data_IF_366578462782
#
_entry.id   IF_366578462782
#
_cell.length_a   1.000
_cell.length_b   1.000
_cell.length_c   1.000
_cell.angle_alpha   90.00
_cell.angle_beta   90.00
_cell.angle_gamma   90.00
#
_symmetry.space_group_name_H-M   'P 1'
#
loop_
_entity.id
_entity.type
_entity.pdbx_description
1 polymer ?
#
# COMPACT_ATOMS: atom_id res chain seq x y z
N UNK A 1 6.92 21.43 9.75
CA UNK A 1 5.55 20.09 8.42
C UNK A 1 5.77 19.05 9.16
N UNK A 2 6.84 18.45 7.99
CA UNK A 2 7.11 16.66 8.66
C UNK A 2 6.77 16.41 9.87
N UNK A 3 7.28 17.05 11.04
CA UNK A 3 7.41 16.85 12.85
C UNK A 3 5.99 16.92 13.37
N UNK A 4 5.30 17.92 12.95
CA UNK A 4 3.92 17.99 12.97
C UNK A 4 2.90 16.91 12.32
N UNK A 5 2.90 16.83 11.04
CA UNK A 5 2.15 15.26 10.73
C UNK A 5 2.55 14.21 11.68
N UNK A 6 4.30 14.03 12.01
CA UNK A 6 4.33 12.58 12.11
C UNK A 6 3.72 12.48 13.58
N UNK A 7 3.73 13.98 14.13
CA UNK A 7 2.64 14.28 15.77
C UNK A 7 1.47 14.05 15.54
N UNK A 8 0.96 14.44 14.34
CA UNK A 8 -0.77 14.27 14.56
C UNK A 8 -0.93 12.60 14.09
N UNK A 9 -0.38 11.99 13.22
CA UNK A 9 -0.76 10.95 13.02
C UNK A 9 -0.30 9.60 13.99
N UNK A 10 0.53 9.90 14.53
CA UNK A 10 1.37 9.49 15.93
C UNK A 10 0.09 9.36 17.26
N UNK A 11 -0.81 10.01 17.18
CA UNK A 11 -1.65 10.20 18.51
C UNK A 11 -2.28 9.31 18.70
N UNK A 12 -2.30 7.98 18.49
CA UNK A 12 -2.97 6.82 18.50
C UNK A 12 -2.25 5.96 19.50
N UNK A 13 -1.05 6.14 18.98
CA UNK A 13 -0.15 4.90 20.16
C UNK A 13 0.97 5.88 20.98
N UNK A 14 0.59 4.59 22.29
CA UNK A 14 2.04 5.54 23.44
C UNK A 14 2.97 5.39 23.21
N UNK A 15 3.84 6.57 23.18
CA UNK A 15 5.51 6.75 22.75
C UNK A 15 6.11 5.80 23.64
N UNK A 16 6.32 5.65 24.72
CA UNK A 16 6.76 4.77 25.60
C UNK A 16 6.94 3.24 25.47
N UNK A 17 5.44 2.93 24.72
CA UNK A 17 5.20 1.46 24.93
C UNK A 17 5.30 0.98 23.45
N UNK A 18 4.85 1.86 22.84
CA UNK A 18 4.83 1.26 21.15
C UNK A 18 5.94 2.30 19.97
N UNK A 19 5.98 3.37 20.43
CA UNK A 19 6.86 3.95 19.68
C UNK A 19 8.96 3.73 19.73
N UNK A 20 8.98 4.17 21.41
CA UNK A 20 10.28 3.96 22.08
C UNK A 20 10.46 2.72 21.44
N UNK A 21 10.50 1.85 22.34
CA UNK A 21 10.95 0.53 21.65
C UNK A 21 11.33 -0.14 19.90
N UNK A 22 10.38 0.69 19.23
CA UNK A 22 10.93 0.50 17.81
C UNK A 22 11.95 1.39 17.43
N UNK A 23 12.36 2.69 17.67
CA UNK A 23 13.45 3.55 17.68
C UNK A 23 14.44 3.26 18.18
N UNK A 24 14.20 2.77 19.61
CA UNK A 24 15.73 2.03 20.13
C UNK A 24 15.79 0.87 19.00
N UNK A 25 14.88 -0.12 18.85
CA UNK A 25 16.10 -0.99 17.85
C UNK A 25 16.56 -0.44 16.95
N UNK A 26 16.42 0.33 16.27
CA UNK A 26 16.78 0.97 15.14
C UNK A 26 18.08 1.01 15.49
N UNK A 27 18.19 2.22 16.55
CA UNK A 27 19.05 2.87 17.33
C UNK A 27 20.67 1.40 17.43
N UNK A 28 19.97 0.19 18.33
CA UNK A 28 20.64 -0.67 18.34
C UNK A 28 21.22 -1.84 17.09
N UNK A 29 20.42 -1.70 15.97
CA UNK A 29 21.04 -2.66 14.98
C UNK A 29 21.08 -1.34 13.77
N UNK A 30 22.14 -0.55 14.10
CA UNK A 30 22.99 -0.12 12.61
C UNK A 30 23.50 -0.58 11.61
N UNK A 31 23.55 -2.28 11.84
CA UNK A 31 23.67 -2.95 10.69
C UNK A 31 22.44 -2.89 9.86
N UNK A 32 21.19 -2.97 10.16
CA UNK A 32 19.99 -3.20 9.39
C UNK A 32 19.58 -1.32 8.84
N UNK A 33 19.91 -0.42 9.75
CA UNK A 33 19.57 1.25 9.21
C UNK A 33 20.83 1.73 8.34
N UNK A 34 22.07 1.02 8.37
CA UNK A 34 22.73 0.93 7.08
C UNK A 34 22.12 0.53 6.11
N UNK A 35 21.92 -0.79 6.07
CA UNK A 35 21.36 -1.73 4.98
C UNK A 35 20.11 -1.39 4.09
N UNK A 36 19.33 -0.29 4.82
CA UNK A 36 17.80 0.17 4.49
C UNK A 36 18.33 1.14 4.02
N UNK A 37 19.36 2.16 4.14
CA UNK A 37 19.87 3.11 3.61
C UNK A 37 20.47 3.04 2.01
N UNK A 38 20.95 1.90 2.11
CA UNK A 38 22.27 1.49 1.29
C UNK A 38 20.75 1.06 -0.53
N UNK A 39 20.09 0.41 0.61
CA UNK A 39 18.83 -0.10 -0.49
C UNK A 39 18.19 0.93 -0.85
N UNK A 40 17.97 1.87 0.10
CA UNK A 40 17.32 3.42 -0.37
C UNK A 40 17.94 3.79 -1.11
N UNK A 41 19.39 4.26 -1.92
CA UNK A 41 20.21 4.97 -2.54
C UNK A 41 20.02 3.75 -3.64
N UNK A 42 20.24 2.50 -3.83
CA UNK A 42 20.25 2.15 -4.53
C UNK A 42 19.15 1.62 -6.17
N UNK A 43 17.82 2.20 -5.58
CA UNK A 43 16.90 2.14 -6.25
C UNK A 43 16.73 3.33 -6.31
N UNK A 44 16.66 4.39 -5.59
CA UNK A 44 16.41 6.21 -6.15
C UNK A 44 17.04 6.31 -7.19
N UNK A 45 18.78 6.19 -7.10
CA UNK A 45 19.75 6.14 -8.15
C UNK A 45 18.98 5.90 -9.21
N UNK A 46 18.44 4.79 -9.60
CA UNK A 46 17.26 3.96 -10.91
C UNK A 46 16.22 4.44 -11.43
N UNK A 47 15.22 4.83 -10.23
CA UNK A 47 14.03 5.29 -10.19
C UNK A 47 13.69 6.05 -11.48
N UNK A 48 13.91 6.87 -11.56
CA UNK A 48 14.02 7.87 -12.89
C UNK A 48 13.91 6.56 -14.47
N UNK A 49 14.31 6.25 -14.47
CA UNK A 49 14.55 5.11 -15.61
C UNK A 49 13.78 4.39 -15.75
N UNK A 50 13.02 3.75 -14.61
CA UNK A 50 12.50 2.95 -14.21
C UNK A 50 11.15 3.15 -14.79
N UNK A 51 10.43 4.36 -13.86
CA UNK A 51 9.34 4.93 -14.27
C UNK A 51 9.57 4.75 -15.94
N UNK A 52 10.30 6.13 -16.20
CA UNK A 52 10.33 6.34 -17.41
C UNK A 52 10.24 5.55 -18.70
N UNK A 53 10.13 3.74 -18.23
CA UNK A 53 10.35 2.55 -19.23
C UNK A 53 9.30 1.97 -18.82
N UNK A 54 8.53 1.97 -17.77
CA UNK A 54 7.68 1.11 -17.15
C UNK A 54 5.91 1.85 -16.91
N UNK A 55 6.02 2.96 -17.11
CA UNK A 55 4.94 4.21 -17.03
C UNK A 55 5.09 4.86 -18.48
N UNK A 56 3.97 4.87 -19.10
CA UNK A 56 3.79 5.91 -20.19
C UNK A 56 3.38 7.43 -19.80
N UNK A 57 2.99 7.55 -18.86
CA UNK A 57 3.16 9.06 -17.83
C UNK A 57 4.12 8.86 -16.91
N UNK A 58 5.65 9.76 -16.89
CA UNK A 58 6.04 10.36 -15.52
C UNK A 58 5.43 10.44 -14.18
N UNK A 59 5.44 10.54 -13.08
CA UNK A 59 5.35 11.02 -12.06
C UNK A 59 6.57 11.87 -11.28
N UNK A 60 6.38 12.92 -10.75
CA UNK A 60 7.13 13.66 -10.32
C UNK A 60 6.73 13.66 -8.71
N UNK A 61 7.76 13.34 -8.02
CA UNK A 61 7.33 13.37 -6.25
C UNK A 61 8.87 13.43 -5.94
N UNK A 62 8.90 13.53 -4.38
CA UNK A 62 10.29 13.30 -3.94
C UNK A 62 10.33 12.19 -2.72
N UNK A 63 11.10 11.53 -2.42
CA UNK A 63 10.97 10.27 -1.82
C UNK A 63 12.10 10.74 -0.98
N UNK A 64 11.91 10.44 0.61
CA UNK A 64 12.45 10.93 2.01
C UNK A 64 12.33 9.52 3.04
N UNK A 65 13.79 8.94 3.18
CA UNK A 65 13.50 8.16 3.80
C UNK A 65 14.07 8.79 5.47
N UNK A 66 13.14 8.74 6.41
CA UNK A 66 13.24 9.62 7.35
C UNK A 66 13.29 8.25 9.02
N UNK A 67 13.58 8.88 10.14
CA UNK A 67 13.21 8.56 11.50
C UNK A 67 12.17 8.93 11.74
N UNK A 68 10.58 8.10 11.99
CA UNK A 68 9.56 8.57 12.07
C UNK A 68 9.06 8.53 13.43
N UNK A 69 7.95 7.96 13.43
CA UNK A 69 7.04 7.95 14.80
C UNK A 69 6.32 6.62 14.92
N UNK A 70 6.84 5.61 13.90
CA UNK A 70 5.84 4.32 13.45
C UNK A 70 4.77 4.68 13.00
N UNK A 71 4.55 5.87 12.20
CA UNK A 71 3.37 5.95 11.48
C UNK A 71 3.15 4.68 9.95
N UNK A 72 3.97 4.39 9.45
CA UNK A 72 4.52 3.56 8.60
C UNK A 72 5.55 3.48 8.24
N UNK A 73 5.83 2.03 7.08
CA UNK A 73 6.74 1.67 6.35
C UNK A 73 6.86 3.03 5.31
N UNK A 74 5.72 2.78 4.84
CA UNK A 74 5.50 3.88 3.57
C UNK A 74 4.31 4.97 3.56
N UNK A 75 4.43 5.97 3.10
CA UNK A 75 3.09 6.80 2.74
C UNK A 75 3.52 7.67 1.56
N UNK A 76 2.10 7.71 1.07
CA UNK A 76 1.95 9.37 -0.49
C UNK A 76 1.60 10.40 0.34
N UNK A 77 1.91 11.25 0.24
CA UNK A 77 1.42 12.50 0.61
C UNK A 77 1.97 13.28 0.06
N UNK A 78 1.81 15.15 0.38
CA UNK A 78 2.20 16.14 0.52
C UNK A 78 3.04 17.00 1.50
N UNK A 79 4.10 17.44 0.69
CA UNK A 79 5.18 18.16 1.75
C UNK A 79 5.34 19.66 1.12
N UNK A 80 4.78 21.12 1.93
CA UNK A 80 5.02 21.83 1.34
C UNK A 80 4.81 22.49 -0.30
N UNK A 81 3.46 21.50 -0.72
CA UNK A 81 3.06 21.90 -1.77
C UNK A 81 3.60 20.14 -2.94
N UNK A 82 4.16 19.57 -2.65
CA UNK A 82 5.15 18.30 -3.65
C UNK A 82 4.25 17.67 -3.18
N UNK A 83 4.17 16.32 -4.30
CA UNK A 83 3.96 15.11 -3.91
C UNK A 83 5.17 14.76 -3.25
N UNK A 84 5.28 13.66 -2.13
CA UNK A 84 5.72 13.16 -0.90
C UNK A 84 5.73 11.63 -1.03
N UNK A 85 6.54 10.75 -1.17
CA UNK A 85 6.68 9.89 -0.88
C UNK A 85 7.71 9.84 0.69
N UNK A 86 7.17 9.30 1.61
CA UNK A 86 7.26 9.11 3.14
C UNK A 86 7.97 7.77 3.44
N UNK A 87 9.15 7.19 4.04
CA UNK A 87 9.52 5.99 3.87
C UNK A 87 10.00 5.96 6.01
N UNK A 88 9.44 5.42 6.49
CA UNK A 88 10.29 5.20 8.25
C UNK A 88 11.06 4.12 8.26
N UNK A 89 11.81 4.65 8.48
CA UNK A 89 13.26 3.65 8.58
C UNK A 89 12.66 2.65 9.88
N UNK A 90 12.05 3.42 10.63
CA UNK A 90 11.94 2.02 11.96
C UNK A 90 10.92 1.10 11.71
N UNK A 91 9.75 1.19 10.84
CA UNK A 91 8.75 0.13 10.32
C UNK A 91 9.71 -0.67 9.39
N UNK A 92 10.54 0.14 8.61
CA UNK A 92 10.83 -0.70 7.50
C UNK A 92 11.99 -1.80 8.50
N UNK A 93 13.10 -1.72 9.32
CA UNK A 93 13.57 -2.72 10.05
C UNK A 93 12.93 -3.66 10.78
N UNK A 94 11.65 -3.13 11.50
CA UNK A 94 10.63 -3.82 12.18
C UNK A 94 10.11 -5.08 11.18
N UNK A 95 9.58 -4.90 9.60
CA UNK A 95 8.86 -5.88 9.34
C UNK A 95 10.45 -6.17 8.53
N UNK A 96 11.27 -6.45 8.23
CA UNK A 96 12.90 -6.84 7.64
C UNK A 96 12.78 -6.54 6.11
N UNK A 97 12.09 -5.00 5.57
CA UNK A 97 12.28 -5.15 4.86
C UNK A 97 13.07 -3.84 4.19
N UNK A 98 14.69 -4.18 4.41
CA UNK A 98 16.11 -2.96 4.28
C UNK A 98 16.47 -3.95 3.01
N UNK A 99 15.79 -5.20 2.73
CA UNK A 99 17.16 -5.27 1.44
C UNK A 99 16.22 -4.81 0.22
N UNK A 100 16.74 -4.50 -0.99
CA UNK A 100 17.42 -3.87 -2.17
C UNK A 100 15.34 -3.78 -2.56
N UNK A 101 14.63 -5.51 -3.08
CA UNK A 101 13.81 -5.72 -3.09
C UNK A 101 12.80 -5.85 -2.43
N UNK A 102 12.76 -5.36 -1.30
CA UNK A 102 11.26 -5.17 -0.45
C UNK A 102 11.64 -3.45 -0.32
N UNK A 103 12.57 -3.14 -0.46
CA UNK A 103 12.43 -1.06 -0.53
C UNK A 103 12.42 -1.19 -2.03
N UNK A 104 12.22 -1.58 -3.03
CA UNK A 104 11.97 -1.12 -4.32
C UNK A 104 10.71 -1.33 -4.41
N UNK A 105 10.10 -2.59 -4.05
CA UNK A 105 8.32 -2.85 -3.79
C UNK A 105 7.70 -1.95 -2.89
N UNK A 106 8.38 -1.24 -2.06
CA UNK A 106 7.71 -0.57 -1.17
C UNK A 106 7.76 0.97 -1.85
N UNK A 107 8.98 1.63 -2.22
CA UNK A 107 9.03 2.57 -3.14
C UNK A 107 7.71 2.94 -4.47
N UNK A 108 7.77 1.53 -5.38
CA UNK A 108 7.21 1.48 -6.47
C UNK A 108 5.41 1.48 -5.70
N UNK A 109 5.08 1.11 -4.81
CA UNK A 109 3.91 1.11 -4.36
C UNK A 109 3.19 2.68 -3.97
N UNK A 110 4.50 3.13 -3.53
CA UNK A 110 3.81 4.93 -3.19
C UNK A 110 3.84 5.62 -3.96
N UNK A 111 4.69 4.95 -4.97
CA UNK A 111 5.02 5.55 -6.07
C UNK A 111 3.48 5.42 -7.33
N UNK A 112 2.91 4.34 -7.08
CA UNK A 112 1.60 3.89 -7.48
C UNK A 112 -0.01 4.72 -6.68
N UNK A 113 0.33 5.20 -5.53
CA UNK A 113 -0.51 6.17 -5.18
C UNK A 113 -0.55 7.37 -5.62
N UNK A 114 0.71 7.79 -5.60
CA UNK A 114 0.75 9.22 -6.68
C UNK A 114 0.59 9.29 -7.80
N UNK A 115 0.92 8.25 -8.83
CA UNK A 115 0.56 8.47 -9.49
C UNK A 115 -1.19 8.10 -10.16
N UNK A 116 -1.98 7.59 -8.93
CA UNK A 116 -3.23 7.41 -9.05
C UNK A 116 -4.05 8.52 -8.83
N UNK A 117 -3.30 9.71 -7.83
CA UNK A 117 -3.50 10.83 -7.44
C UNK A 117 -3.29 12.13 -8.92
N UNK A 118 -2.37 11.40 -9.75
CA UNK A 118 -2.65 12.71 -10.66
C UNK A 118 -3.20 12.40 -11.92
N UNK A 119 -3.63 10.78 -12.38
CA UNK A 119 -3.93 10.81 -13.46
C UNK A 119 -4.80 10.05 -13.36
N UNK A 120 -5.54 10.20 -12.29
CA UNK A 120 -7.14 9.31 -11.46
C UNK A 120 -7.86 9.85 -10.27
N UNK A 121 -8.86 9.15 -9.82
CA UNK A 121 -9.52 9.50 -8.37
C UNK A 121 -9.18 8.89 -7.28
N UNK A 122 -7.76 8.96 -6.71
CA UNK A 122 -7.19 8.07 -5.73
C UNK A 122 -8.23 8.48 -4.59
N UNK A 123 -8.78 9.55 -4.43
CA UNK A 123 -9.96 9.40 -3.08
C UNK A 123 -11.46 9.78 -3.89
N UNK A 124 -12.12 9.04 -4.68
CA UNK A 124 -13.35 8.73 -4.63
C UNK A 124 -14.40 9.11 -3.81
N UNK A 125 -15.20 9.82 -4.00
CA UNK A 125 -16.41 10.49 -2.85
C UNK A 125 -17.05 9.26 -1.79
N UNK A 126 -17.14 8.94 -0.85
CA UNK A 126 -17.58 8.18 -0.10
C UNK A 126 -18.25 8.73 0.83
N UNK A 127 -19.59 8.29 1.32
CA UNK A 127 -20.96 9.05 2.15
C UNK A 127 -21.16 7.61 2.94
N UNK A 128 -20.71 6.34 2.88
CA UNK A 128 -20.76 5.53 3.99
C UNK A 128 -19.30 4.30 4.33
N UNK A 129 -19.26 3.45 5.48
CA UNK A 129 -18.34 2.69 6.02
C UNK A 129 -17.77 1.96 4.61
N UNK A 130 -19.06 1.48 3.77
CA UNK A 130 -18.75 0.31 3.20
C UNK A 130 -18.10 1.02 1.72
N UNK A 131 -18.66 2.28 1.19
CA UNK A 131 -18.38 2.83 0.47
C UNK A 131 -16.44 3.15 0.71
N UNK A 132 -16.29 3.99 1.80
CA UNK A 132 -14.68 3.56 2.27
C UNK A 132 -14.15 2.96 2.28
N UNK A 133 -14.62 0.91 2.43
CA UNK A 133 -13.78 -0.12 2.61
C UNK A 133 -13.34 -0.26 1.66
N UNK A 134 -14.26 0.30 0.23
CA UNK A 134 -14.14 0.24 -0.96
C UNK A 134 -13.44 0.77 -1.71
N UNK A 135 -13.10 1.96 -1.08
CA UNK A 135 -12.67 3.17 -2.01
C UNK A 135 -10.97 2.62 -1.57
N UNK A 136 -10.95 2.57 -0.12
CA UNK A 136 -9.45 1.77 0.18
C UNK A 136 -9.17 0.53 -0.22
N UNK A 137 -9.96 -0.21 -0.59
CA UNK A 137 -9.39 -1.81 -1.64
C UNK A 137 -8.85 -1.22 -2.82
N UNK A 138 -9.60 -0.22 -3.33
CA UNK A 138 -9.65 0.05 -4.77
C UNK A 138 -7.70 1.06 -4.66
N UNK A 139 -7.73 1.68 -3.88
CA UNK A 139 -6.68 2.65 -3.56
C UNK A 139 -5.17 1.54 -3.42
N UNK A 140 -5.74 0.74 -2.50
CA UNK A 140 -4.32 -0.27 -2.33
C UNK A 140 -4.00 -1.30 -3.38
N UNK A 141 -4.98 -1.44 -4.36
CA UNK A 141 -5.21 -2.63 -5.16
C UNK A 141 -4.41 -2.19 -6.41
N UNK A 142 -4.63 -1.02 -6.84
CA UNK A 142 -4.12 0.25 -7.77
C UNK A 142 -2.21 -0.19 -7.46
N UNK A 143 -2.58 0.64 -6.18
CA UNK A 143 -0.66 0.72 -5.67
C UNK A 143 0.03 -0.37 -6.20
N UNK A 144 -0.78 -1.76 -5.49
CA UNK A 144 -0.11 -2.99 -6.05
C UNK A 144 0.42 -3.42 -7.15
N UNK A 145 -0.81 -3.26 -7.97
CA UNK A 145 -0.43 -2.95 -9.60
C UNK A 145 0.29 -2.51 -10.55
N UNK A 146 0.73 -0.94 -10.00
CA UNK A 146 1.56 -0.26 -10.37
C UNK A 146 3.21 -0.73 -9.72
N UNK A 147 3.14 -1.30 -8.21
CA UNK A 147 4.18 -2.24 -7.37
C UNK A 147 4.28 -3.46 -8.69
N UNK A 148 3.62 -4.04 -8.80
CA UNK A 148 3.35 -5.07 -9.89
C UNK A 148 4.49 -5.13 -11.03
N UNK A 149 3.84 -4.00 -11.93
CA UNK A 149 4.35 -3.48 -13.16
C UNK A 149 5.79 -2.78 -13.29
N UNK A 150 5.82 -1.99 -11.77
CA UNK A 150 7.43 -1.71 -11.61
C UNK A 150 8.27 -2.61 -11.15
N UNK A 151 8.72 -3.58 -10.27
CA UNK A 151 8.69 -4.32 -10.20
C UNK A 151 9.30 -5.59 -11.45
N UNK A 152 8.37 -5.87 -12.24
CA UNK A 152 8.39 -6.73 -13.11
C UNK A 152 8.12 -7.99 -12.41
N UNK A 153 7.43 -8.27 -11.65
CA UNK A 153 6.95 -9.00 -10.78
C UNK A 153 5.63 -9.39 -10.13
N UNK A 154 4.34 -10.26 -11.06
CA UNK A 154 3.09 -9.89 -10.21
C UNK A 154 2.83 -10.78 -9.53
N UNK A 155 3.76 -11.72 -8.71
CA UNK A 155 3.57 -12.26 -7.17
C UNK A 155 4.00 -11.83 -6.67
N UNK A 156 4.96 -10.82 -6.56
CA UNK A 156 5.41 -10.23 -5.19
C UNK A 156 4.26 -9.37 -3.84
N UNK A 157 4.58 -10.09 -3.19
CA UNK A 157 3.81 -9.13 -1.70
C UNK A 157 4.63 -9.22 -0.76
N UNK A 158 4.92 -8.45 0.08
CA UNK A 158 5.75 -8.30 1.15
C UNK A 158 5.37 -8.96 2.61
N UNK A 159 3.89 -9.29 2.67
CA UNK A 159 3.15 -10.16 3.20
C UNK A 159 3.58 -11.40 2.84
N UNK A 160 3.87 -11.90 1.92
CA UNK A 160 4.18 -13.36 1.21
C UNK A 160 5.14 -14.42 2.40
N UNK A 161 4.71 -14.38 3.48
CA UNK A 161 5.60 -15.30 4.42
C UNK A 161 4.23 -16.21 4.80
N UNK A 162 5.08 -17.67 5.38
CA UNK A 162 4.58 -19.04 5.67
C UNK A 162 3.65 -19.25 4.89
N UNK A 163 3.41 -19.08 3.44
CA UNK A 163 2.47 -19.43 2.60
C UNK A 163 1.27 -18.83 2.55
N UNK A 164 1.52 -17.57 3.09
CA UNK A 164 0.24 -16.42 2.92
C UNK A 164 -0.66 -15.98 1.40
N UNK A 165 0.40 -16.06 0.84
CA UNK A 165 0.00 -15.77 -1.09
C UNK A 165 -1.01 -17.38 -1.38
N UNK A 166 -0.76 -18.15 -0.77
CA UNK A 166 -1.37 -19.53 -1.27
C UNK A 166 -2.26 -19.77 -0.44
N UNK A 167 -2.37 -19.23 0.91
CA UNK A 167 -3.96 -19.27 1.73
C UNK A 167 -4.87 -18.26 1.30
N UNK A 168 -4.35 -17.56 0.57
CA UNK A 168 -5.33 -15.84 -0.32
C UNK A 168 -5.54 -16.54 -1.64
N UNK A 169 -4.86 -17.30 -2.17
CA UNK A 169 -5.01 -17.92 -3.61
C UNK A 169 -6.48 -19.23 -3.31
N UNK A 170 -5.92 -19.81 -2.52
CA UNK A 170 -7.11 -21.24 -1.76
C UNK A 170 -8.52 -20.52 -0.84
N UNK A 171 -8.37 -19.22 -0.70
CA UNK A 171 -9.68 -18.69 0.20
C UNK A 171 -9.99 -17.10 -0.76
N UNK A 172 -10.14 -17.71 -2.05
CA UNK A 172 -9.96 -15.96 -2.67
C UNK A 172 -11.79 -15.92 -2.76
N UNK A 173 -12.50 -17.22 -2.53
CA UNK A 173 -14.35 -16.58 -2.74
C UNK A 173 -14.36 -16.70 -1.83
N UNK A 174 -13.98 -17.07 -0.73
CA UNK A 174 -14.26 -16.59 0.75
C UNK A 174 -14.09 -15.25 1.04
N UNK A 175 -12.83 -14.89 0.33
CA UNK A 175 -12.46 -13.33 0.80
C UNK A 175 -13.50 -12.48 0.30
N UNK A 176 -13.33 -12.68 -1.24
CA UNK A 176 -14.09 -11.62 -2.17
C UNK A 176 -16.02 -11.67 -1.15
N UNK A 177 -16.50 -12.67 -1.36
CA UNK A 177 -18.07 -12.75 -0.24
C UNK A 177 -17.97 -12.05 0.79
N UNK A 178 -16.88 -12.32 1.53
CA UNK A 178 -17.02 -11.43 3.00
C UNK A 178 -16.75 -10.07 3.01
N UNK A 179 -15.90 -9.53 1.91
CA UNK A 179 -15.66 -8.62 1.91
C UNK A 179 -16.79 -7.76 1.36
N UNK A 180 -17.34 -8.15 0.34
CA UNK A 180 -18.74 -7.49 -0.68
C UNK A 180 -19.84 -7.75 0.63
N UNK A 181 -19.84 -8.63 1.81
CA UNK A 181 -20.54 -8.51 2.41
C UNK A 181 -20.68 -7.15 3.82
N UNK A 182 -19.27 -7.08 4.28
CA UNK A 182 -18.99 -5.85 4.72
C UNK A 182 -19.57 -4.34 4.38
N UNK A 183 -19.06 -4.57 2.62
CA UNK A 183 -19.71 -3.55 2.22
C UNK A 183 -20.90 -2.99 1.56
N UNK A 184 -22.04 -4.37 1.74
CA UNK A 184 -23.30 -4.23 1.86
C UNK A 184 -24.18 -3.27 2.92
N UNK A 185 -23.23 -3.96 4.44
CA UNK A 185 -23.92 -3.98 5.59
C UNK A 185 -23.31 -2.53 6.32
N UNK A 186 -21.86 -1.95 5.81
CA UNK A 186 -21.48 -1.08 6.39
C UNK A 186 -20.48 -1.63 7.42
N UNK A 187 -20.21 -2.47 7.72
CA UNK A 187 -19.16 -3.90 8.62
C UNK A 187 -17.45 -2.59 7.89
N UNK A 188 -16.96 -2.20 9.34
CA UNK A 188 -15.77 -2.05 8.65
C UNK A 188 -15.06 -3.31 8.51
N UNK A 189 -13.81 -2.90 7.16
CA UNK A 189 -12.80 -4.18 7.06
C UNK A 189 -11.41 -3.99 7.22
N UNK A 190 -11.17 -2.79 8.37
CA UNK A 190 -10.04 -2.68 8.79
C UNK A 190 -9.23 -4.02 8.93
N UNK A 191 -9.87 -5.31 9.60
CA UNK A 191 -8.86 -6.40 9.50
C UNK A 191 -8.47 -7.09 8.51
N UNK A 192 -8.76 -6.17 7.59
CA UNK A 192 -8.38 -6.33 5.91
C UNK A 192 -7.16 -6.09 6.16
N UNK A 193 -6.88 -4.95 6.39
CA UNK A 193 -5.60 -3.97 6.16
C UNK A 193 -5.02 -3.64 7.20
N UNK A 194 -3.48 -3.29 7.56
CA UNK A 194 -2.37 -2.95 8.85
C UNK A 194 -1.96 -4.64 9.66
N UNK A 195 -0.71 -4.17 9.65
CA UNK A 195 0.27 -5.69 10.08
C UNK A 195 -0.21 -6.16 11.54
N UNK A 196 -0.75 -4.78 12.61
CA UNK A 196 -1.54 -4.68 13.77
C UNK A 196 -3.02 -5.42 13.86
N UNK A 197 -3.46 -6.12 12.95
CA UNK A 197 -4.68 -6.70 12.88
C UNK A 197 -4.83 -7.54 11.64
N UNK A 198 -5.51 -8.62 11.96
CA UNK A 198 -5.91 -9.55 11.01
C UNK A 198 -7.12 -10.24 10.50
N UNK A 199 -7.56 -10.53 9.22
CA UNK A 199 -8.37 -11.63 9.03
C UNK A 199 -8.22 -12.95 8.88
N UNK A 200 -8.49 -13.45 9.92
CA UNK A 200 -8.84 -15.07 10.01
C UNK A 200 -7.12 -15.06 10.28
N UNK A 201 -6.37 -14.66 10.92
CA UNK A 201 -4.96 -15.16 11.30
C UNK A 201 -3.85 -14.68 9.81
N UNK A 202 -4.55 -13.73 8.85
CA UNK A 202 -3.63 -13.37 8.54
C UNK A 202 -4.32 -12.19 8.27
N UNK A 203 -2.84 -11.37 8.30
CA UNK A 203 -2.90 -10.01 8.08
C UNK A 203 -2.81 -9.15 6.73
N UNK A 204 -3.37 -8.34 6.34
CA UNK A 204 -2.96 -7.32 4.98
C UNK A 204 -3.61 -8.45 3.67
N UNK A 205 -4.62 -8.97 4.51
CA UNK A 205 -5.63 -9.55 3.17
C UNK A 205 -6.38 -8.87 1.98
N UNK A 206 -6.31 -7.02 2.14
CA UNK A 206 -6.86 -6.27 1.33
C UNK A 206 -5.75 -6.23 0.49
N UNK A 207 -4.51 -6.28 -0.01
CA UNK A 207 -3.58 -5.89 -0.98
C UNK A 207 -3.90 -6.95 -1.73
N UNK A 208 -4.13 -8.47 -1.31
CA UNK A 208 -4.01 -9.39 -2.17
C UNK A 208 -5.39 -8.88 -2.99
N UNK A 209 -6.72 -9.24 -2.41
CA UNK A 209 -7.56 -8.65 -3.10
C UNK A 209 -8.19 -7.71 -3.84
N UNK A 210 -7.56 -6.24 -3.26
CA UNK A 210 -7.20 -5.06 -3.96
C UNK A 210 -6.67 -5.59 -5.71
N UNK A 211 -5.80 -5.76 -5.60
CA UNK A 211 -4.91 -6.37 -6.78
C UNK A 211 -5.66 -7.07 -7.59
N UNK A 212 -5.83 -8.40 -7.24
CA UNK A 212 -6.88 -9.32 -8.19
C UNK A 212 -7.93 -8.60 -8.36
N UNK A 213 -8.63 -7.64 -7.63
CA UNK A 213 -9.65 -6.89 -8.60
C UNK A 213 -9.66 -6.11 -9.40
N UNK A 214 -8.46 -4.89 -9.40
CA UNK A 214 -7.91 -4.29 -10.38
C UNK A 214 -7.50 -5.16 -11.65
N UNK A 215 -7.01 -6.35 -11.35
CA UNK A 215 -6.12 -7.35 -12.52
C UNK A 215 -7.83 -7.84 -13.25
N UNK A 216 -8.72 -7.77 -12.32
CA UNK A 216 -9.93 -8.47 -12.91
C UNK A 216 -10.34 -7.34 -14.25
N UNK A 217 -10.13 -5.65 -13.84
CA UNK A 217 -10.84 -4.90 -14.16
C UNK A 217 -10.00 -4.54 -15.42
N UNK A 218 -8.49 -5.00 -15.27
CA UNK A 218 -7.60 -4.89 -16.94
C UNK A 218 -7.97 -5.27 -17.46
N UNK A 219 -8.89 -6.42 -17.99
CA UNK A 219 -9.48 -7.43 -18.40
C UNK A 219 -10.31 -6.91 -19.87
N UNK A 220 -10.77 -5.57 -19.12
CA UNK A 220 -11.77 -4.85 -20.21
C UNK A 220 -10.89 -3.55 -20.12
N UNK A 221 -10.33 -2.20 -19.50
CA UNK A 221 -10.19 -1.40 -18.94
C UNK A 221 -8.80 -0.87 -19.06
N UNK A 222 -7.89 0.37 -19.68
CA UNK A 222 -7.05 0.82 -19.20
C UNK A 222 -6.78 1.22 -17.69
N UNK A 223 -5.22 0.80 -17.56
CA UNK A 223 -4.87 1.26 -16.41
C UNK A 223 -5.13 2.62 -15.86
N UNK A 224 -5.67 3.66 -16.60
CA UNK A 224 -6.12 5.28 -16.52
C UNK A 224 -7.01 5.24 -16.18
N UNK A 225 -8.25 4.22 -17.24
CA UNK A 225 -9.39 4.25 -17.29
C UNK A 225 -10.08 3.88 -15.64
N UNK A 226 -9.56 2.84 -15.47
CA UNK A 226 -9.77 2.05 -13.96
C UNK A 226 -9.11 3.37 -13.10
N UNK A 227 -7.86 3.95 -13.19
CA UNK A 227 -7.74 4.86 -12.12
C UNK A 227 -8.66 6.23 -11.61
N UNK A 228 -9.72 6.54 -12.94
CA UNK A 228 -10.49 7.81 -13.13
C UNK A 228 -12.18 7.01 -12.24
N UNK A 229 -12.59 5.46 -11.65
CA UNK A 229 -13.70 5.09 -11.46
C UNK A 229 -14.17 5.69 -10.44
N UNK A 230 -15.48 5.88 -10.37
CA UNK A 230 -15.71 6.55 -8.79
C UNK A 230 -16.55 5.35 -8.07
N UNK A 231 -17.00 5.80 -6.87
CA UNK A 231 -17.49 4.98 -6.00
C UNK A 231 -18.42 3.73 -6.15
N UNK A 232 -20.10 4.20 -7.02
CA UNK A 232 -20.82 3.52 -7.64
C UNK A 232 -20.16 2.49 -8.90
N UNK A 233 -19.11 2.81 -9.86
CA UNK A 233 -18.70 2.32 -10.44
C UNK A 233 -17.96 1.32 -9.80
N UNK A 234 -17.02 1.29 -9.32
CA UNK A 234 -16.34 0.21 -8.35
C UNK A 234 -16.87 -0.57 -7.61
N UNK A 235 -18.38 -0.44 -7.16
CA UNK A 235 -19.61 -1.26 -6.12
C UNK A 235 -20.13 -2.21 -7.56
N UNK A 236 -20.63 -1.87 -8.47
CA UNK A 236 -21.17 -2.84 -9.43
C UNK A 236 -19.74 -3.39 -10.21
N UNK A 237 -18.74 -3.47 -10.45
CA UNK A 237 -17.56 -3.83 -10.79
C UNK A 237 -17.35 -5.10 -9.48
N UNK A 238 -17.44 -4.26 -8.53
CA UNK A 238 -16.34 -5.52 -7.58
C UNK A 238 -17.87 -6.53 -7.05
N UNK A 239 -19.48 -6.42 -7.41
CA UNK A 239 -20.06 -7.44 -6.81
C UNK A 239 -19.74 -8.70 -7.88
N UNK A 240 -19.52 -7.76 -9.72
CA UNK A 240 -19.47 -8.52 -10.44
C UNK A 240 -18.09 -9.30 -10.42
N UNK A 241 -16.97 -8.87 -9.63
CA UNK A 241 -16.19 -9.49 -9.53
C UNK A 241 -15.93 -11.05 -8.39
N UNK A 242 -17.10 -10.44 -7.16
CA UNK A 242 -17.17 -11.32 -6.22
C UNK A 242 -18.52 -12.56 -6.57
N UNK A 243 -19.08 -11.90 -7.74
CA UNK A 243 -19.83 -13.42 -8.17
C UNK A 243 -19.16 -14.14 -9.43
N UNK A 244 -17.65 -13.52 -9.55
CA UNK A 244 -17.15 -14.58 -10.66
C UNK A 244 -16.68 -15.78 -10.46
N UNK A 245 -16.49 -16.56 -11.03
CA UNK A 245 -16.23 -18.06 -10.22
C UNK A 245 -14.75 -18.21 -10.84
#
# INVERSE_FOLDING_TARGET
ELGEKCERDSREYDFNNDVLPVINNVLLNRGAAIAANDSFVAVTDKLASNIERLFENGVETDIILYLGLCNGAGWATSLDGRDTVLLGIEKIIELNWQDESAMQALIFHEIGHIWHKTYGNLYPEARSEGENSLAQLYQEGLAMVCEHILCQDDRYYHQNQNGWLDWCKENEAEIKREYLRRVDKNISTQDFFGDWCSYKNHSDVGYYLGCEFVKYLQRQYSLVDIASLNVNQLYNHFKEFASAE
#
